data_IF_847322656511
#
_entry.id   IF_847322656511
#
_cell.length_a   1.000
_cell.length_b   1.000
_cell.length_c   1.000
_cell.angle_alpha   90.00
_cell.angle_beta   90.00
_cell.angle_gamma   90.00
#
_symmetry.space_group_name_H-M   'P 1'
#
loop_
_entity.id
_entity.type
_entity.pdbx_description
1 polymer ?
#
# COMPACT_ATOMS: atom_id res chain seq x y z
N UNK A 1 9.80 2.15 -15.48
CA UNK A 1 9.53 2.75 -14.05
C UNK A 1 8.09 2.90 -13.42
N UNK A 2 7.92 1.84 -12.24
CA UNK A 2 6.81 1.43 -11.86
C UNK A 2 6.52 2.93 -10.46
N UNK A 3 5.58 3.20 -11.35
CA UNK A 3 4.38 4.72 -10.57
C UNK A 3 4.65 4.02 -9.36
N UNK A 4 4.72 4.17 -8.08
CA UNK A 4 3.79 4.27 -7.29
C UNK A 4 2.69 4.75 -6.72
N UNK A 5 2.48 5.87 -7.03
CA UNK A 5 1.50 7.21 -7.32
C UNK A 5 0.36 6.60 -8.21
N UNK A 6 1.02 6.22 -10.05
CA UNK A 6 -0.14 5.62 -10.65
C UNK A 6 -0.68 4.29 -10.26
N UNK A 7 0.12 3.85 -9.68
CA UNK A 7 -0.52 2.00 -9.21
C UNK A 7 -1.36 2.36 -8.19
N UNK A 8 -1.40 3.30 -6.80
CA UNK A 8 -2.56 3.73 -5.95
C UNK A 8 -3.21 4.55 -6.18
N UNK A 9 -3.29 5.20 -7.80
CA UNK A 9 -4.46 6.04 -7.86
C UNK A 9 -5.08 4.61 -8.64
N UNK A 10 -4.41 3.93 -9.77
CA UNK A 10 -5.78 3.18 -10.29
C UNK A 10 -6.22 1.66 -9.37
N UNK A 11 -5.68 1.39 -8.08
CA UNK A 11 -6.16 0.82 -6.99
C UNK A 11 -7.06 1.61 -6.62
N UNK A 12 -7.22 3.17 -6.91
CA UNK A 12 -8.02 4.01 -5.65
C UNK A 12 -9.62 4.13 -6.70
N UNK A 13 -8.84 4.11 -7.57
CA UNK A 13 -10.34 3.87 -8.75
C UNK A 13 -11.01 3.05 -9.20
N UNK A 14 -10.37 1.70 -8.75
CA UNK A 14 -10.99 0.54 -8.77
C UNK A 14 -11.94 0.33 -7.54
N UNK A 15 -11.52 1.08 -6.72
CA UNK A 15 -12.33 1.13 -5.18
C UNK A 15 -11.31 0.19 -4.17
N UNK A 16 -10.34 0.02 -4.03
CA UNK A 16 -9.43 -0.62 -3.16
C UNK A 16 -9.34 -0.05 -2.21
N UNK A 17 -9.54 -0.53 -0.97
CA UNK A 17 -9.62 0.23 0.82
C UNK A 17 -8.28 0.27 1.28
N UNK A 18 -7.61 -1.19 0.95
CA UNK A 18 -6.68 -1.79 1.97
C UNK A 18 -5.13 -1.85 0.77
N UNK A 19 -4.02 -1.20 1.23
CA UNK A 19 -3.12 -1.57 0.41
C UNK A 19 -2.00 -2.29 1.49
N UNK A 20 -1.06 -3.43 0.62
CA UNK A 20 -0.19 -4.23 1.46
C UNK A 20 0.91 -4.08 1.01
N UNK A 21 2.06 -3.22 1.03
CA UNK A 21 3.56 -2.53 0.64
C UNK A 21 4.60 -3.07 1.58
N UNK A 22 5.79 -3.39 0.65
CA UNK A 22 7.29 -3.81 0.75
C UNK A 22 7.57 -2.88 1.67
N UNK A 23 7.96 -2.89 2.84
CA UNK A 23 9.25 -1.82 3.03
C UNK A 23 10.22 -1.11 2.38
N UNK A 24 10.51 -2.16 1.48
CA UNK A 24 11.31 -1.19 0.30
C UNK A 24 10.67 -0.44 -0.17
N UNK A 25 9.74 -0.37 -0.52
CA UNK A 25 8.62 1.01 -1.11
C UNK A 25 8.80 2.25 -0.12
N UNK A 26 8.90 2.14 1.17
CA UNK A 26 9.20 3.31 1.82
C UNK A 26 9.46 4.30 1.68
N UNK A 27 10.59 4.03 0.87
CA UNK A 27 11.42 5.61 0.10
C UNK A 27 10.72 6.25 -0.86
N UNK A 28 9.79 5.63 -1.50
CA UNK A 28 9.09 6.34 -2.59
C UNK A 28 7.30 6.76 -1.91
N UNK A 29 7.31 6.55 -0.86
CA UNK A 29 5.74 6.75 0.24
C UNK A 29 5.78 8.37 -0.23
N UNK A 30 7.19 9.26 0.42
CA UNK A 30 7.06 10.45 0.75
C UNK A 30 6.80 11.27 -0.56
N UNK A 31 7.09 10.32 -2.12
CA UNK A 31 6.96 10.73 -3.15
C UNK A 31 5.00 10.70 -3.81
N UNK A 32 4.45 10.07 -3.26
CA UNK A 32 3.10 10.05 -3.18
C UNK A 32 2.11 11.37 -2.29
N UNK A 33 1.14 11.56 -2.88
CA UNK A 33 0.42 12.52 -2.01
C UNK A 33 -0.34 11.89 -0.71
N UNK A 34 -0.36 12.28 0.12
CA UNK A 34 -0.90 12.23 1.64
C UNK A 34 -2.01 11.92 1.56
N UNK A 35 -3.26 12.62 0.61
CA UNK A 35 -4.77 12.20 0.42
C UNK A 35 -5.16 10.80 -0.32
N UNK A 36 -3.99 10.23 -0.62
CA UNK A 36 -3.83 8.88 -1.17
C UNK A 36 -3.56 7.62 -0.22
N UNK A 37 -2.89 8.12 0.57
CA UNK A 37 -2.33 7.40 1.73
C UNK A 37 -3.10 7.47 3.09
N UNK A 38 -4.51 8.32 2.80
CA UNK A 38 -5.24 8.65 4.22
C UNK A 38 -6.46 7.75 3.27
N UNK A 39 -7.24 7.99 1.88
CA UNK A 39 -7.88 7.36 1.87
C UNK A 39 -7.70 5.83 1.95
N UNK A 40 -6.74 4.71 1.67
CA UNK A 40 -6.16 3.79 1.85
C UNK A 40 -5.76 3.18 3.36
N UNK A 41 -5.70 2.19 3.85
CA UNK A 41 -5.59 1.35 4.79
C UNK A 41 -4.25 0.79 4.03
N UNK A 42 -2.87 1.55 4.37
CA UNK A 42 -1.83 1.50 3.77
C UNK A 42 -0.99 0.39 4.98
N UNK A 43 -0.69 -0.76 4.96
CA UNK A 43 -0.32 -1.36 5.74
C UNK A 43 1.20 -1.93 5.29
N UNK A 44 2.45 -1.68 5.93
CA UNK A 44 3.42 -2.20 5.59
C UNK A 44 3.84 -3.46 6.08
N UNK A 45 4.77 -4.41 5.33
CA UNK A 45 5.27 -5.76 5.78
C UNK A 45 6.72 -5.27 5.32
N UNK A 46 7.47 -5.87 6.17
CA UNK A 46 8.75 -6.50 6.32
C UNK A 46 8.87 -7.85 5.72
N UNK A 47 8.38 -8.51 6.45
CA UNK A 47 8.31 -10.43 5.81
C UNK A 47 7.26 -10.54 4.83
N UNK A 48 7.66 -11.67 3.89
CA UNK A 48 6.50 -12.29 3.46
C UNK A 48 5.36 -12.99 4.00
N UNK A 49 5.53 -13.49 5.62
CA UNK A 49 4.66 -13.75 6.66
C UNK A 49 3.94 -12.57 7.04
N UNK A 50 4.18 -11.61 7.27
CA UNK A 50 3.46 -10.77 7.80
C UNK A 50 2.37 -10.04 6.87
N UNK A 51 2.76 -10.50 5.45
CA UNK A 51 1.90 -9.69 4.32
C UNK A 51 0.93 -10.53 4.58
N UNK A 52 1.14 -12.24 4.12
CA UNK A 52 0.02 -13.30 4.06
C UNK A 52 -1.01 -12.73 5.40
N UNK A 53 -0.28 -12.74 7.00
CA UNK A 53 -1.12 -12.37 8.44
C UNK A 53 -2.24 -11.06 8.04
N UNK A 54 -1.59 -10.30 7.40
CA UNK A 54 -2.53 -8.93 7.29
C UNK A 54 -3.13 -8.71 5.91
N UNK A 55 -2.86 -9.79 4.78
CA UNK A 55 -3.87 -10.17 3.86
C UNK A 55 -4.94 -10.76 4.58
N UNK A 56 -4.99 -11.80 5.06
CA UNK A 56 -6.11 -12.51 5.75
C UNK A 56 -6.79 -12.37 6.67
N UNK A 57 -6.39 -10.76 7.17
CA UNK A 57 -6.95 -9.65 8.67
C UNK A 57 -7.37 -11.09 10.04
N UNK A 58 -6.33 -12.03 10.06
CA UNK A 58 -5.83 -13.08 10.82
C UNK A 58 -4.81 -11.98 12.16
N UNK A 59 -5.54 -11.05 13.23
CA UNK A 59 -5.06 -10.87 14.24
C UNK A 59 -5.56 -11.25 15.65
#
# INVERSE_FOLDING_TARGET
>A
MQDLAASLQLAFDSGAKRVLLPISWAMDIPTVPAELFTKFQVSFYSEPVDAVYKALDVN
#
